data_IF_119380818893
#
_entry.id   IF_119380818893
#
_cell.length_a   1.000
_cell.length_b   1.000
_cell.length_c   1.000
_cell.angle_alpha   90.00
_cell.angle_beta   90.00
_cell.angle_gamma   90.00
#
_symmetry.space_group_name_H-M   'P 1'
#
loop_
_entity.id
_entity.type
_entity.pdbx_description
1 polymer ?
#
# COMPACT_ATOMS: atom_id res chain seq x y z
N UNK A 1 -2.11 20.13 0.28
CA UNK A 1 -0.80 18.93 -0.23
C UNK A 1 -1.03 17.45 -0.74
N UNK A 2 -0.73 17.46 -1.50
CA UNK A 2 -1.02 15.68 -2.51
C UNK A 2 -0.75 14.72 -1.99
N UNK A 3 -1.11 14.51 -1.17
CA UNK A 3 -1.03 13.15 0.08
C UNK A 3 -1.43 12.22 -0.87
N UNK A 4 -0.95 11.06 -1.61
CA UNK A 4 -0.94 10.19 -2.22
C UNK A 4 -1.88 9.35 -2.01
N UNK A 5 -2.91 9.80 -2.94
CA UNK A 5 -4.64 9.09 -2.84
C UNK A 5 -4.55 7.49 -2.99
N UNK A 6 -4.68 6.90 -2.62
CA UNK A 6 -5.11 5.25 -2.13
C UNK A 6 -6.31 5.33 -2.46
N UNK A 7 -6.89 4.64 -3.41
CA UNK A 7 -8.13 4.29 -3.17
C UNK A 7 -9.02 3.65 -1.81
N UNK A 8 -10.23 3.61 -1.55
CA UNK A 8 -10.70 3.32 -0.52
C UNK A 8 -10.31 1.28 -0.82
N UNK A 9 -11.31 1.47 -2.08
CA UNK A 9 -10.65 -0.70 -2.90
C UNK A 9 -9.09 -0.88 -2.61
N UNK A 10 -8.37 -0.67 -2.86
CA UNK A 10 -7.06 -0.79 -2.64
C UNK A 10 -6.72 -0.76 -1.24
N UNK A 11 -7.42 -0.27 -0.45
CA UNK A 11 -6.57 -0.31 1.48
C UNK A 11 -7.74 -1.58 1.36
N UNK A 12 -8.42 -1.64 1.19
CA UNK A 12 -9.29 -2.81 1.61
C UNK A 12 -9.17 -4.01 0.77
N UNK A 13 -7.93 -3.95 -0.01
CA UNK A 13 -7.38 -5.15 -0.48
C UNK A 13 -6.10 -5.03 0.20
N UNK A 14 -5.68 -4.21 0.85
CA UNK A 14 -4.23 -4.32 1.74
C UNK A 14 -4.51 -4.98 2.86
N UNK A 15 -5.57 -4.72 3.35
CA UNK A 15 -6.25 -5.05 4.72
C UNK A 15 -6.73 -6.53 4.77
N UNK A 16 -7.53 -6.45 3.70
CA UNK A 16 -7.62 -8.30 3.44
C UNK A 16 -6.58 -9.50 3.53
N UNK A 17 -5.53 -8.97 2.50
CA UNK A 17 -4.40 -9.24 2.53
C UNK A 17 -3.82 -9.48 3.51
N UNK A 18 -3.27 -8.69 4.32
CA UNK A 18 -2.92 -8.26 6.20
C UNK A 18 -3.60 -9.51 6.52
N UNK A 19 -5.46 -9.61 6.50
CA UNK A 19 -5.99 -10.04 7.19
C UNK A 19 -5.56 -11.87 6.93
N UNK A 20 -5.93 -11.91 5.31
CA UNK A 20 -6.02 -13.52 5.22
C UNK A 20 -4.27 -14.42 5.93
N UNK A 21 -3.10 -13.58 5.41
CA UNK A 21 -1.66 -14.01 5.84
C UNK A 21 -1.76 -13.93 7.52
N UNK A 22 -2.68 -13.19 8.05
CA UNK A 22 -2.44 -12.55 9.73
C UNK A 22 -1.20 -12.61 9.90
N UNK A 23 -0.91 -11.25 9.30
CA UNK A 23 0.13 -10.53 9.54
C UNK A 23 0.16 -8.72 9.16
N UNK A 24 1.38 -8.30 9.83
CA UNK A 24 1.06 -6.74 10.12
C UNK A 24 1.89 -6.24 8.72
N UNK A 25 1.70 -5.22 8.51
CA UNK A 25 1.99 -4.14 7.16
C UNK A 25 4.06 -4.23 6.86
N UNK A 26 4.11 -4.44 8.16
CA UNK A 26 5.34 -4.00 8.24
C UNK A 26 5.91 -5.74 8.30
N UNK A 27 5.18 -6.91 8.59
CA UNK A 27 5.89 -8.16 8.58
C UNK A 27 5.73 -8.27 7.50
N UNK A 28 4.73 -7.78 6.37
CA UNK A 28 4.69 -8.12 4.81
C UNK A 28 5.08 -7.18 3.86
N UNK A 29 5.87 -6.15 4.70
CA UNK A 29 7.19 -5.36 3.58
C UNK A 29 8.58 -5.81 3.97
N UNK A 30 8.67 -6.70 5.04
CA UNK A 30 9.83 -6.80 5.23
C UNK A 30 9.81 -8.24 4.53
N UNK A 31 8.69 -9.05 4.22
CA UNK A 31 9.07 -10.67 3.20
C UNK A 31 9.05 -9.90 1.93
N UNK A 32 10.00 -10.35 1.18
CA UNK A 32 10.65 -10.42 -0.30
C UNK A 32 9.04 -10.25 -1.17
N UNK A 33 8.35 -11.32 -0.91
CA UNK A 33 7.85 -11.78 -1.92
C UNK A 33 6.17 -11.47 -1.26
N UNK A 34 5.93 -10.89 -0.26
CA UNK A 34 4.79 -10.60 0.14
C UNK A 34 4.81 -9.04 0.00
N UNK A 35 5.69 -8.17 0.00
CA UNK A 35 6.33 -6.88 -0.72
C UNK A 35 6.14 -6.28 -1.93
N UNK A 36 6.53 -7.85 -2.80
CA UNK A 36 6.16 -7.79 -4.43
C UNK A 36 4.87 -7.59 -4.66
N UNK A 37 3.92 -8.27 -3.73
CA UNK A 37 2.42 -8.55 -3.71
C UNK A 37 1.71 -7.00 -3.22
N UNK A 38 2.44 -6.57 -2.40
CA UNK A 38 2.04 -5.15 -2.09
C UNK A 38 1.92 -3.90 -2.39
N UNK A 39 3.23 -4.11 -3.44
CA UNK A 39 3.54 -3.15 -4.35
C UNK A 39 2.02 -3.53 -5.67
N UNK A 40 2.54 -4.50 -6.20
CA UNK A 40 1.40 -4.66 -7.15
C UNK A 40 -0.01 -4.18 -6.83
N UNK A 41 -0.61 -4.35 -5.38
CA UNK A 41 -1.53 -4.36 -5.19
C UNK A 41 -1.67 -2.55 -4.94
N UNK A 42 -0.94 -1.74 -4.52
CA UNK A 42 -0.57 -0.54 -4.18
C UNK A 42 -1.01 0.43 -5.70
N UNK A 43 0.01 -0.26 -6.58
CA UNK A 43 0.05 0.11 -8.25
C UNK A 43 -1.39 -0.16 -9.14
N UNK A 44 -1.77 -1.26 -8.75
CA UNK A 44 -2.81 -1.58 -9.37
C UNK A 44 -4.54 -0.45 -8.77
N UNK A 45 -4.00 0.00 -7.20
CA UNK A 45 -4.89 1.29 -6.37
C UNK A 45 -4.50 2.53 -7.10
N UNK A 46 -3.39 2.75 -7.77
CA UNK A 46 -2.88 4.28 -8.26
C UNK A 46 -3.83 4.42 -9.14
N UNK A 47 -3.97 6.10 -9.72
CA UNK A 47 -4.54 6.32 -10.84
C UNK A 47 -3.93 6.17 -12.20
N UNK A 48 -4.16 5.96 -13.11
CA UNK A 48 -3.86 5.52 -14.00
C UNK A 48 -2.49 6.16 -14.86
N UNK A 49 -2.51 7.65 -14.49
CA UNK A 49 -1.44 8.73 -15.03
C UNK A 49 -0.16 8.22 -13.70
N UNK A 50 -0.17 7.91 -12.55
CA UNK A 50 0.46 7.63 -11.75
C UNK A 50 1.64 6.07 -12.52
N UNK A 51 0.69 5.02 -12.74
CA UNK A 51 0.74 3.69 -13.29
C UNK A 51 2.06 4.25 -13.93
N UNK A 52 1.30 5.26 -15.40
CA UNK A 52 2.52 5.37 -16.58
C UNK A 52 3.43 5.61 -16.04
N UNK A 53 3.95 6.90 -14.95
CA UNK A 53 5.10 7.46 -14.67
C UNK A 53 6.00 6.26 -13.73
N UNK A 54 5.08 5.38 -12.85
CA UNK A 54 6.25 4.54 -12.15
C UNK A 54 5.12 2.88 -12.37
N UNK A 55 6.41 2.75 -13.47
CA UNK A 55 5.94 0.81 -13.72
C UNK A 55 6.10 -0.23 -12.49
N UNK A 56 5.55 -1.12 -12.92
CA UNK A 56 5.81 -2.08 -11.99
C UNK A 56 7.10 -2.19 -10.84
N UNK A 57 7.96 -1.99 -11.92
CA UNK A 57 9.53 -2.34 -11.46
C UNK A 57 10.03 -1.66 -10.81
N UNK A 58 9.61 0.03 -11.52
CA UNK A 58 10.23 1.50 -10.13
C UNK A 58 9.65 1.21 -8.88
N UNK A 59 8.12 0.66 -9.12
CA UNK A 59 7.02 0.70 -7.62
C UNK A 59 8.01 -0.63 -6.69
N UNK A 60 8.65 -1.53 -7.33
CA UNK A 60 8.85 -2.56 -6.51
C UNK A 60 10.34 -1.57 -5.36
N UNK A 61 10.98 -1.28 -6.90
CA UNK A 61 12.13 -0.51 -6.35
C UNK A 61 12.15 0.50 -5.21
N UNK A 62 10.97 1.43 -5.65
CA UNK A 62 10.48 2.27 -4.34
C UNK A 62 9.74 2.11 -3.03
N UNK A 63 9.40 0.66 -3.40
CA UNK A 63 8.60 0.04 -2.16
C UNK A 63 9.83 -0.49 -1.42
N UNK A 64 11.03 -0.76 -1.74
CA UNK A 64 12.27 -1.36 -1.51
C UNK A 64 13.11 0.31 -0.55
N UNK A 65 13.05 0.90 -1.53
CA UNK A 65 14.05 2.40 -1.46
C UNK A 65 13.30 3.45 -0.19
N UNK A 66 11.52 3.28 -0.74
CA UNK A 66 11.63 4.22 0.54
C UNK A 66 10.09 3.47 0.93
N UNK A 67 10.46 2.17 1.60
CA UNK A 67 9.80 1.52 2.85
C UNK A 67 8.82 2.31 3.98
N UNK A 68 9.81 3.11 4.51
CA UNK A 68 9.19 3.47 5.43
C UNK A 68 7.97 4.45 4.84
N UNK A 69 8.43 5.68 4.36
CA UNK A 69 7.37 6.27 3.41
C UNK A 69 5.85 5.70 2.79
N UNK A 70 6.38 4.46 2.52
CA UNK A 70 4.97 3.83 1.85
C UNK A 70 4.47 3.10 2.71
N UNK A 71 4.88 2.53 4.05
CA UNK A 71 4.67 2.20 5.19
C UNK A 71 3.65 3.34 5.80
N UNK A 72 4.40 4.74 6.15
CA UNK A 72 3.46 5.48 6.68
C UNK A 72 2.54 5.89 5.90
N UNK A 73 2.35 6.14 4.82
CA UNK A 73 1.23 6.41 3.84
C UNK A 73 0.31 5.36 4.17
N UNK A 74 0.55 4.15 4.09
CA UNK A 74 -0.45 3.21 4.20
C UNK A 74 -1.23 3.54 5.52
N UNK A 75 -0.49 3.01 6.65
CA UNK A 75 -0.55 3.09 8.16
C UNK A 75 -1.86 4.26 8.31
N UNK A 76 -1.39 5.57 8.06
CA UNK A 76 -2.11 6.67 7.71
C UNK A 76 -3.39 6.43 7.18
N UNK A 77 -3.23 5.62 6.03
CA UNK A 77 -4.73 5.73 5.08
C UNK A 77 -5.50 4.33 6.18
N UNK A 78 -4.92 3.53 6.89
CA UNK A 78 -5.71 2.16 7.51
C UNK A 78 -5.91 3.27 8.60
N UNK A 79 -5.22 3.66 9.52
CA UNK A 79 -5.64 4.48 10.38
C UNK A 79 -7.12 5.22 10.44
N UNK A 80 -6.86 6.34 9.14
CA UNK A 80 -8.12 7.22 8.68
C UNK A 80 -8.90 6.74 8.16
N UNK A 81 -9.38 5.09 8.08
CA UNK A 81 -10.09 4.36 7.61
C UNK A 81 -10.86 3.55 8.68
N UNK A 82 -10.69 3.50 9.76
CA UNK A 82 -10.97 2.44 10.98
C UNK A 82 -11.36 3.97 11.60
N UNK A 83 -10.53 5.00 11.47
CA UNK A 83 -11.50 6.31 12.47
C UNK A 83 -13.10 6.74 11.87
N UNK A 84 -13.32 6.52 10.33
CA UNK A 84 -14.46 6.25 9.89
C UNK A 84 -15.46 5.14 10.09
N UNK A 85 -14.78 4.07 10.43
CA UNK A 85 -16.16 3.21 11.19
C UNK A 85 -16.28 3.31 12.26
N UNK A 86 -15.90 4.45 13.11
CA UNK A 86 -16.01 4.22 14.49
C UNK A 86 -16.76 5.52 14.46
N UNK A 87 -17.69 6.30 13.76
CA UNK A 87 -18.99 7.46 13.65
C UNK A 87 -19.87 6.68 12.97
#
# INVERSE_FOLDING_TARGET
MQQFSISNHTQKQIQQFLAERNVDLQTAMDDEAMNRELAALLHAGLPAMVRKFYGLAKMEALFTDKKDMIYTAIAQRLQQAEAKSKK
#
